data_IF_529594002638
#
_entry.id   IF_529594002638
#
_cell.length_a   1.000
_cell.length_b   1.000
_cell.length_c   1.000
_cell.angle_alpha   90.00
_cell.angle_beta   90.00
_cell.angle_gamma   90.00
#
_symmetry.space_group_name_H-M   'P 1'
#
loop_
_entity.id
_entity.type
_entity.pdbx_description
1 polymer ?
#
# COMPACT_ATOMS: atom_id res chain seq x y z
N UNK A 1 19.91 -6.74 21.88
CA UNK A 1 19.43 -5.98 21.11
C UNK A 1 18.53 -7.05 19.96
N UNK A 2 18.42 -8.20 20.12
CA UNK A 2 18.03 -8.57 18.88
C UNK A 2 17.10 -8.20 18.06
N UNK A 3 17.61 -7.65 16.97
CA UNK A 3 16.77 -6.66 15.68
C UNK A 3 16.47 -8.28 15.27
N UNK A 4 15.01 -9.00 15.59
CA UNK A 4 14.08 -9.61 14.85
C UNK A 4 13.77 -8.93 12.86
N UNK A 5 14.56 -8.92 12.64
CA UNK A 5 14.65 -8.74 11.05
C UNK A 5 13.88 -10.24 10.34
N UNK A 6 13.31 -10.53 10.72
CA UNK A 6 12.53 -11.19 9.89
C UNK A 6 12.01 -10.74 8.55
N UNK A 7 13.35 -11.01 7.80
CA UNK A 7 12.28 -10.47 6.28
C UNK A 7 10.81 -11.49 5.89
N UNK A 8 9.80 -10.51 5.80
CA UNK A 8 8.75 -11.37 5.11
C UNK A 8 9.05 -12.29 4.68
N UNK A 9 8.02 -13.43 4.40
CA UNK A 9 8.00 -14.37 3.74
C UNK A 9 8.16 -14.23 2.07
N UNK A 10 8.94 -15.12 1.31
CA UNK A 10 9.16 -14.62 -0.16
C UNK A 10 7.83 -14.94 -0.68
N UNK A 11 7.15 -13.85 -1.15
CA UNK A 11 5.93 -13.65 -2.06
C UNK A 11 5.78 -14.23 -3.33
N UNK A 12 4.55 -14.84 -3.86
CA UNK A 12 4.76 -15.44 -5.12
C UNK A 12 4.98 -14.77 -6.21
N UNK A 13 3.97 -13.53 -5.70
CA UNK A 13 3.85 -12.56 -7.04
C UNK A 13 5.15 -11.23 -6.92
N UNK A 14 6.51 -11.76 -6.56
CA UNK A 14 7.48 -10.80 -6.69
C UNK A 14 7.99 -10.96 -8.31
N UNK A 15 8.58 -10.25 -8.72
CA UNK A 15 8.92 -10.14 -10.17
C UNK A 15 9.92 -10.88 -10.57
N UNK A 16 9.88 -11.62 -10.83
CA UNK A 16 10.97 -12.81 -11.47
C UNK A 16 12.23 -12.41 -11.76
N UNK A 17 12.31 -11.41 -12.43
CA UNK A 17 13.62 -10.46 -13.02
C UNK A 17 13.32 -9.22 -12.88
N UNK A 18 13.64 -8.47 -11.32
CA UNK A 18 13.75 -7.06 -11.11
C UNK A 18 14.63 -6.46 -11.20
N UNK A 19 15.46 -6.14 -12.32
CA UNK A 19 16.11 -5.19 -12.55
C UNK A 19 16.33 -3.82 -11.84
N UNK A 20 15.20 -3.14 -11.76
CA UNK A 20 15.34 -1.74 -11.48
C UNK A 20 15.83 -1.38 -9.93
N UNK A 21 14.86 -3.07 -8.98
CA UNK A 21 14.69 -3.26 -7.60
C UNK A 21 16.35 -3.75 -7.23
N UNK A 22 17.07 -4.36 -8.01
CA UNK A 22 17.98 -4.21 -7.93
C UNK A 22 18.84 -3.03 -8.04
N UNK A 23 19.18 -1.95 -9.25
CA UNK A 23 19.28 -0.70 -9.08
C UNK A 23 19.40 -0.14 -7.95
N UNK A 24 17.94 -0.45 -7.62
CA UNK A 24 17.91 1.05 -6.33
C UNK A 24 18.06 -0.04 -5.26
N UNK A 25 17.97 -0.61 -5.00
CA UNK A 25 18.82 -1.40 -3.70
C UNK A 25 20.43 -1.31 -3.88
N UNK A 26 21.26 -1.16 -5.33
CA UNK A 26 22.72 -0.86 -4.97
C UNK A 26 22.58 0.62 -4.77
N UNK A 27 22.27 1.19 -5.57
CA UNK A 27 22.32 2.98 -5.50
C UNK A 27 22.13 3.79 -4.30
N UNK A 28 20.91 2.85 -3.13
CA UNK A 28 20.30 3.31 -1.69
C UNK A 28 21.28 2.41 -0.80
N UNK A 29 21.92 1.49 -1.15
CA UNK A 29 22.51 0.16 0.02
C UNK A 29 21.73 0.07 1.29
N UNK A 30 20.64 0.47 1.13
CA UNK A 30 20.03 0.77 2.71
C UNK A 30 18.85 -0.07 2.73
N UNK A 31 17.99 -1.50 1.39
CA UNK A 31 17.31 -2.06 1.83
C UNK A 31 17.66 -2.87 1.00
N UNK A 32 17.11 -4.25 0.75
CA UNK A 32 17.20 -4.80 -0.27
C UNK A 32 16.24 -5.37 -1.13
N UNK A 33 15.91 -5.82 -2.53
CA UNK A 33 15.27 -5.66 -3.25
C UNK A 33 13.74 -6.48 -3.05
N UNK A 34 13.50 -7.13 -2.15
CA UNK A 34 12.68 -7.84 -1.38
C UNK A 34 11.73 -6.40 -0.04
N UNK A 35 13.02 -6.06 0.13
CA UNK A 35 12.05 -4.91 1.19
C UNK A 35 11.59 -3.68 0.61
N UNK A 36 12.38 -2.77 -0.73
CA UNK A 36 11.49 -2.52 -1.64
C UNK A 36 10.50 -2.86 -1.88
N UNK A 37 10.37 -3.95 -2.68
CA UNK A 37 9.49 -4.13 -3.24
C UNK A 37 8.04 -4.78 -2.17
N UNK A 38 8.28 -4.90 -0.97
CA UNK A 38 6.97 -5.08 -0.24
C UNK A 38 6.45 -3.71 0.43
N UNK A 39 7.23 -2.29 0.31
CA UNK A 39 7.01 -1.41 0.91
C UNK A 39 6.30 -0.66 -0.08
N UNK A 40 6.23 -1.05 -1.17
CA UNK A 40 5.60 -0.21 -2.56
C UNK A 40 4.33 -1.26 -2.78
N UNK A 41 4.56 -2.38 -2.08
CA UNK A 41 2.57 -3.13 -2.35
C UNK A 41 1.91 -2.75 -0.93
N UNK A 42 2.68 -2.17 0.61
CA UNK A 42 1.90 -1.55 1.62
C UNK A 42 1.34 -0.38 0.91
N UNK A 43 1.87 0.51 0.15
CA UNK A 43 1.83 1.97 -0.06
C UNK A 43 0.51 1.75 -1.67
N UNK A 44 0.20 1.39 -2.01
CA UNK A 44 -0.46 0.36 -2.85
C UNK A 44 -1.43 0.43 -1.76
N UNK A 45 -1.98 -0.84 -1.27
CA UNK A 45 -2.95 -1.11 -0.49
C UNK A 45 -3.29 -0.26 0.40
N UNK A 46 -2.68 1.02 1.10
CA UNK A 46 -2.83 1.58 2.02
C UNK A 46 -3.56 2.63 0.83
N UNK A 47 -2.99 3.44 -0.60
CA UNK A 47 -3.96 4.45 -1.07
C UNK A 47 -5.00 3.75 -1.63
N UNK A 48 -5.13 2.41 -1.77
CA UNK A 48 -6.71 2.12 -2.53
C UNK A 48 -7.21 1.98 -1.16
N UNK A 49 -7.15 1.65 0.14
CA UNK A 49 -7.58 1.75 1.54
C UNK A 49 -8.58 3.47 1.66
N UNK A 50 -7.45 4.32 1.05
CA UNK A 50 -7.81 5.61 1.70
C UNK A 50 -8.89 5.93 0.58
N UNK A 51 -8.87 5.49 -0.92
CA UNK A 51 -9.57 5.86 -2.21
C UNK A 51 -11.26 5.27 -1.87
N UNK A 52 -11.10 3.90 -1.14
CA UNK A 52 -12.32 3.36 -0.38
C UNK A 52 -12.91 4.02 0.79
N UNK A 53 -12.09 4.23 1.56
CA UNK A 53 -12.86 5.09 2.86
C UNK A 53 -13.12 6.81 2.08
N UNK A 54 -12.50 7.37 1.64
CA UNK A 54 -12.88 8.79 0.86
C UNK A 54 -14.62 8.61 -0.23
N UNK A 55 -14.76 7.36 -0.93
CA UNK A 55 -15.53 7.14 -1.78
C UNK A 55 -16.89 6.39 -0.72
N UNK A 56 -16.35 5.75 0.26
CA UNK A 56 -18.29 5.89 1.16
C UNK A 56 -18.39 6.60 2.03
N UNK A 57 -17.45 8.18 2.77
CA UNK A 57 -17.62 8.69 3.13
C UNK A 57 -18.52 10.10 2.22
N UNK A 58 -17.89 10.17 1.08
CA UNK A 58 -18.85 10.59 0.17
C UNK A 58 -20.16 10.49 -0.55
N UNK A 59 -20.43 8.81 -0.14
CA UNK A 59 -21.49 8.06 -0.48
C UNK A 59 -22.43 8.44 1.20
N UNK A 60 -22.07 8.44 2.26
CA UNK A 60 -23.13 8.88 3.41
C UNK A 60 -23.67 10.07 3.33
N UNK A 61 -22.97 11.27 3.11
CA UNK A 61 -22.84 12.40 2.87
C UNK A 61 -23.84 12.73 2.16
N UNK A 62 -23.72 11.97 1.04
CA UNK A 62 -25.07 12.01 -0.43
C UNK A 62 -26.46 11.42 0.27
N UNK A 63 -26.19 10.45 0.97
CA UNK A 63 -27.61 10.02 1.66
C UNK A 63 -28.13 10.09 3.04
N UNK A 64 -27.20 11.28 3.40
CA UNK A 64 -27.64 11.99 4.65
C UNK A 64 -28.21 13.43 4.33
N UNK A 65 -28.47 14.05 2.87
CA UNK A 65 -28.65 14.95 1.83
C UNK A 65 -30.35 14.78 1.76
N UNK A 66 -31.01 13.33 1.39
CA UNK A 66 -31.64 12.48 1.06
C UNK A 66 -33.15 12.66 1.90
N UNK A 67 -33.32 13.60 3.34
CA UNK A 67 -34.26 13.37 4.56
C UNK A 67 -35.14 14.31 3.39
N UNK A 68 -36.26 14.10 3.01
CA UNK A 68 -37.58 14.62 2.55
C UNK A 68 -37.97 16.00 3.53
N UNK A 69 -37.71 16.91 2.88
CA UNK A 69 -37.79 18.18 3.85
C UNK A 69 -39.77 18.17 3.68
N UNK A 70 -39.99 17.72 4.47
CA UNK A 70 -42.01 17.81 4.49
C UNK A 70 -42.38 19.05 5.77
N UNK A 71 -42.48 19.77 5.27
CA UNK A 71 -43.41 21.01 5.80
C UNK A 71 -44.31 21.58 4.85
#
# INVERSE_FOLDING_TARGET
MHTDSSLPPANTNQPANDHLLEELAALTGLFSPEVLWHTEEKLDDLTTQQRLAQKNESRQQASDLEEPTTL
#
